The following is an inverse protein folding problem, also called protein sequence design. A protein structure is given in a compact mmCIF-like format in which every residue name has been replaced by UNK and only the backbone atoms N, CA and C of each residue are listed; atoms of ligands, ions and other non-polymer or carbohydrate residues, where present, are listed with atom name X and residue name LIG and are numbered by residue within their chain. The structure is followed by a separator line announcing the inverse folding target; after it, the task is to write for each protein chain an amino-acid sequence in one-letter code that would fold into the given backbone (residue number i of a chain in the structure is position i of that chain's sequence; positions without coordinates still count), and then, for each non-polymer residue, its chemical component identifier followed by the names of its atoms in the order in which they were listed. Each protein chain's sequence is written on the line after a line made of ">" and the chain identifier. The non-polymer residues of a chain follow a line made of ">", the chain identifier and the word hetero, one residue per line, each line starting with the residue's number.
data_IF_071848682351
#
_entry.id   IF_071848682351
#
_cell.length_a   1.000
_cell.length_b   1.000
_cell.length_c   1.000
_cell.angle_alpha   90.00
_cell.angle_beta   90.00
_cell.angle_gamma   90.00
#
_symmetry.space_group_name_H-M   'P 1'
#
loop_
_entity.id
_entity.type
_entity.pdbx_description
1 polymer ?
#
# COMPACT_ATOMS: atom_id res chain seq x y z
N UNK A 1 -9.88 -0.55 -16.94
CA UNK A 1 -10.19 0.72 -16.06
C UNK A 1 -9.48 0.71 -14.74
N UNK A 2 -8.58 1.62 -14.67
CA UNK A 2 -8.02 1.22 -13.01
C UNK A 2 -8.61 2.07 -11.80
N UNK A 3 -8.44 1.89 -11.03
CA UNK A 3 -9.24 2.46 -9.96
C UNK A 3 -8.27 3.60 -8.66
N UNK A 4 -7.11 3.07 -8.60
CA UNK A 4 -6.05 3.83 -8.42
C UNK A 4 -5.40 4.55 -8.51
N UNK A 5 -4.54 4.42 -9.53
CA UNK A 5 -3.86 5.47 -10.61
C UNK A 5 -4.66 6.67 -10.80
N UNK A 6 -6.20 6.74 -11.49
CA UNK A 6 -6.65 8.35 -11.30
C UNK A 6 -7.16 8.93 -10.67
N UNK A 7 -6.92 8.41 -9.26
CA UNK A 7 -7.16 9.05 -7.79
C UNK A 7 -5.75 9.18 -7.17
N UNK A 8 -4.60 9.45 -7.43
CA UNK A 8 -3.67 9.46 -6.83
C UNK A 8 -3.70 10.62 -5.91
N UNK A 9 -3.95 12.22 -6.64
CA UNK A 9 -3.98 12.97 -6.43
C UNK A 9 -4.56 13.16 -5.46
N UNK A 10 -6.09 12.96 -5.37
CA UNK A 10 -6.81 13.02 -4.12
C UNK A 10 -6.28 12.35 -3.31
N UNK A 11 -5.83 11.05 -3.01
CA UNK A 11 -5.56 10.31 -1.79
C UNK A 11 -4.08 10.87 -1.49
N UNK A 12 -3.30 12.04 -2.28
CA UNK A 12 -2.30 13.14 -1.98
C UNK A 12 -2.76 13.83 -1.05
N UNK A 13 -3.62 14.41 -1.50
CA UNK A 13 -4.01 15.61 -0.28
C UNK A 13 -4.53 14.66 0.73
N UNK A 14 -5.54 14.19 0.43
CA UNK A 14 -5.93 13.26 1.77
C UNK A 14 -5.49 12.74 2.90
N UNK A 15 -3.85 12.44 2.68
CA UNK A 15 -3.03 11.97 3.46
C UNK A 15 -2.04 13.21 3.62
N UNK A 16 -1.96 14.51 3.13
CA UNK A 16 -1.15 15.54 3.32
C UNK A 16 -2.35 16.31 4.96
N UNK A 17 -3.50 16.32 4.31
CA UNK A 17 -4.48 16.57 5.70
C UNK A 17 -4.50 16.03 6.72
N UNK A 18 -5.08 14.29 6.94
CA UNK A 18 -5.34 13.78 7.95
C UNK A 18 -3.75 12.98 8.50
N UNK A 19 -2.56 12.96 7.82
CA UNK A 19 -1.76 13.28 8.43
C UNK A 19 -1.36 11.33 8.83
N UNK A 20 -1.44 10.32 8.30
CA UNK A 20 -2.01 9.18 8.70
C UNK A 20 -0.90 8.19 8.83
N UNK A 21 -0.30 7.26 9.66
CA UNK A 21 0.65 6.60 9.95
C UNK A 21 0.84 5.37 8.83
N UNK A 22 -0.27 5.06 8.81
CA UNK A 22 -0.86 3.59 7.45
C UNK A 22 -1.59 3.73 7.10
N UNK A 23 -2.15 3.75 5.76
CA UNK A 23 -2.65 3.42 4.66
C UNK A 23 -2.79 2.04 4.46
N UNK A 24 -4.41 1.42 4.55
CA UNK A 24 -4.61 0.75 3.62
C UNK A 24 -5.65 0.40 2.65
N UNK A 25 -5.11 0.23 1.02
CA UNK A 25 -6.16 -0.36 0.12
C UNK A 25 -6.64 -1.41 -0.55
N UNK A 26 -8.12 -1.26 -1.11
CA UNK A 26 -8.38 -2.57 -1.16
C UNK A 26 -8.79 -2.23 -2.91
N UNK A 27 -9.15 -2.91 -3.59
CA UNK A 27 -9.71 -3.22 -4.76
C UNK A 27 -8.96 -1.70 -5.86
N UNK A 28 -7.79 -1.68 -6.10
CA UNK A 28 -6.75 -0.68 -6.67
C UNK A 28 -6.39 -0.94 -8.18
N UNK A 29 -6.67 -2.28 -8.86
CA UNK A 29 -7.43 -2.45 -9.79
C UNK A 29 -5.70 -1.85 -10.54
N UNK A 30 -4.39 -2.35 -10.23
CA UNK A 30 -3.30 -2.11 -10.53
C UNK A 30 -3.09 -3.08 -11.81
N UNK A 31 -2.29 -2.97 -12.98
CA UNK A 31 -1.85 -3.30 -13.74
C UNK A 31 -0.36 -3.20 -13.61
N UNK A 32 0.80 -3.87 -14.51
CA UNK A 32 1.94 -4.03 -14.47
C UNK A 32 2.25 -2.87 -15.20
N UNK A 33 1.46 -2.04 -15.95
CA UNK A 33 1.79 -1.28 -16.36
C UNK A 33 1.81 0.40 -15.78
N UNK A 34 1.44 0.41 -14.62
CA UNK A 34 1.43 1.44 -13.86
C UNK A 34 2.49 1.65 -13.26
N UNK A 35 3.88 2.77 -13.12
CA UNK A 35 4.91 2.64 -12.53
C UNK A 35 4.62 3.16 -10.94
N UNK A 36 5.47 2.57 -10.62
CA UNK A 36 5.14 2.32 -8.97
C UNK A 36 5.45 4.10 -8.75
N UNK A 37 6.47 4.47 -8.94
CA UNK A 37 7.01 5.61 -9.14
C UNK A 37 5.29 6.94 -9.50
N UNK A 38 4.64 6.40 -10.13
CA UNK A 38 3.00 7.38 -10.58
C UNK A 38 2.63 7.33 -9.31
N UNK A 39 2.49 5.68 -8.32
CA UNK A 39 1.62 6.25 -7.44
C UNK A 39 1.93 6.31 -5.82
N UNK A 40 3.62 6.77 -6.23
CA UNK A 40 4.05 6.61 -5.08
C UNK A 40 3.51 7.98 -3.91
N UNK A 41 3.49 7.99 -2.39
CA UNK A 41 2.80 9.13 -1.74
C UNK A 41 4.44 9.41 -1.10
N UNK A 42 5.07 10.79 -0.97
CA UNK A 42 6.11 10.86 -0.67
C UNK A 42 6.34 11.05 1.08
N UNK A 43 7.22 10.75 1.54
CA UNK A 43 6.89 10.31 3.06
C UNK A 43 6.82 9.08 3.49
N UNK A 44 6.28 7.78 2.29
CA UNK A 44 5.88 6.87 2.64
C UNK A 44 6.46 5.74 1.38
N UNK A 45 6.41 4.34 2.40
CA UNK A 45 6.98 3.15 1.67
C UNK A 45 5.36 2.23 0.91
N UNK A 46 5.63 2.17 -0.14
CA UNK A 46 4.42 1.24 -0.61
C UNK A 46 4.80 0.04 -0.92
N UNK A 47 3.80 -0.85 0.27
CA UNK A 47 3.47 -2.48 -0.53
C UNK A 47 2.33 -2.56 -1.23
N UNK A 48 2.56 -3.61 -2.71
CA UNK A 48 1.57 -3.73 -3.22
C UNK A 48 1.24 -5.21 -3.56
N UNK A 49 0.11 -5.92 -3.74
CA UNK A 49 -0.21 -7.41 -4.13
C UNK A 49 -0.98 -6.98 -5.36
N UNK A 50 -0.81 -7.09 -6.16
CA UNK A 50 -1.72 -7.17 -7.75
C UNK A 50 -2.19 -8.68 -7.90
N UNK A 51 -3.44 -9.13 -8.27
CA UNK A 51 -4.36 -10.35 -8.60
C UNK A 51 -3.43 -10.48 -9.91
N UNK A 52 -2.74 -12.33 -10.22
CA UNK A 52 -2.03 -12.52 -10.85
C UNK A 52 -2.65 -12.84 -12.11
N UNK A 53 -4.02 -13.23 -12.11
CA UNK A 53 -5.26 -13.77 -13.46
C UNK A 53 -6.19 -12.68 -13.34
N UNK A 54 -6.29 -11.48 -13.42
CA UNK A 54 -7.50 -10.61 -13.05
C UNK A 54 -7.11 -8.95 -13.66
N UNK A 55 -8.46 -8.74 -14.22
CA UNK A 55 -8.27 -7.16 -14.09
C UNK A 55 -8.82 -6.27 -13.03
N UNK A 56 -9.14 -6.99 -12.13
CA UNK A 56 -10.04 -6.62 -10.80
C UNK A 56 -9.20 -7.11 -9.20
N UNK A 57 -9.11 -6.28 -8.20
CA UNK A 57 -8.75 -6.57 -6.95
C UNK A 57 -7.75 -6.25 -6.56
N UNK A 58 -6.67 -6.68 -6.01
CA UNK A 58 -5.40 -5.89 -5.54
C UNK A 58 -5.80 -5.44 -4.44
N UNK A 59 -4.21 -5.14 -3.21
CA UNK A 59 -4.03 -4.45 -2.04
C UNK A 59 -2.83 -4.13 -2.21
N UNK A 60 -2.94 -3.07 -1.02
CA UNK A 60 -1.88 -2.03 -1.46
C UNK A 60 -1.98 -1.16 0.50
N UNK A 61 -0.78 -1.45 0.87
CA UNK A 61 -0.33 -0.76 1.94
C UNK A 61 0.84 0.41 1.64
N UNK A 62 0.38 1.63 2.29
CA UNK A 62 1.36 2.78 2.27
C UNK A 62 1.75 2.77 4.02
N UNK A 63 3.00 2.83 4.36
CA UNK A 63 3.61 2.76 5.60
C UNK A 63 4.72 3.98 5.65
N UNK A 64 4.32 5.23 6.50
CA UNK A 64 5.18 5.87 6.67
C UNK A 64 6.61 5.97 7.06
N UNK A 65 7.50 6.89 6.43
CA UNK A 65 8.64 6.33 6.43
C UNK A 65 9.80 6.62 7.64
N UNK A 66 9.04 7.31 8.60
CA UNK A 66 9.26 7.08 10.39
C UNK A 66 9.08 6.08 10.82
N UNK A 67 8.35 4.73 10.24
CA UNK A 67 8.07 3.74 10.90
C UNK A 67 8.72 2.83 10.38
N UNK A 68 9.27 2.29 11.46
CA UNK A 68 10.13 0.50 11.33
C UNK A 68 9.27 -0.70 11.25
N UNK A 69 8.87 -1.18 9.60
CA UNK A 69 8.46 -2.50 9.76
C UNK A 69 9.15 -3.22 8.81
N UNK A 70 8.78 -4.69 8.91
CA UNK A 70 8.98 -6.00 8.08
C UNK A 70 7.91 -6.55 7.31
N UNK A 71 8.26 -6.55 5.64
CA UNK A 71 6.96 -7.16 5.38
C UNK A 71 7.39 -8.86 5.05
N UNK A 72 6.00 -9.79 5.76
CA UNK A 72 6.40 -10.69 6.09
C UNK A 72 6.02 -11.71 4.99
N UNK A 73 6.98 -11.68 3.85
CA UNK A 73 6.86 -12.41 2.41
C UNK A 73 6.98 -14.14 2.73
N UNK A 74 7.46 -14.73 3.53
CA UNK A 74 7.60 -16.25 4.02
C UNK A 74 6.13 -16.60 4.16
N UNK A 75 5.29 -16.01 4.69
CA UNK A 75 3.59 -16.62 5.27
C UNK A 75 2.55 -16.18 3.52
N UNK A 76 3.41 -15.10 2.65
CA UNK A 76 2.82 -15.27 1.48
C UNK A 76 1.58 -16.22 0.91
N UNK A 77 0.54 -16.25 0.73
CA UNK A 77 -0.19 -17.20 -0.33
C UNK A 77 -0.29 -16.81 -1.31
N UNK A 78 0.02 -17.67 -2.17
CA UNK A 78 0.09 -16.96 -3.59
C UNK A 78 -1.64 -16.26 -4.34
N UNK A 79 -2.18 -17.49 -3.97
CA UNK A 79 -4.22 -16.91 -4.61
C UNK A 79 -4.78 -16.26 -3.41
N UNK A 80 -4.25 -15.65 -2.56
CA UNK A 80 -4.68 -14.64 -1.43
C UNK A 80 -4.10 -13.26 -1.35
N UNK A 81 -5.19 -12.47 -1.64
CA UNK A 81 -4.90 -11.10 -1.70
C UNK A 81 -4.73 -10.30 -0.26
N UNK A 82 -3.54 -11.07 0.35
CA UNK A 82 -3.24 -10.42 1.34
C UNK A 82 -2.11 -10.03 1.26
N UNK A 83 -1.44 -8.55 2.20
CA UNK A 83 -0.39 -8.04 2.73
C UNK A 83 0.05 -8.43 4.02
N UNK A 84 0.82 -9.12 4.61
CA UNK A 84 1.70 -8.95 5.90
C UNK A 84 2.40 -7.97 6.34
N UNK A 85 2.26 -7.11 7.30
CA UNK A 85 3.67 -6.64 7.62
C UNK A 85 3.98 -6.64 9.68
N UNK A 86 5.41 -6.85 9.96
CA UNK A 86 5.66 -6.85 11.16
C UNK A 86 5.49 -5.11 11.76
N UNK A 87 4.80 -4.65 12.09
CA UNK A 87 5.20 -3.14 12.45
C UNK A 87 5.47 -3.07 13.93
N UNK A 88 6.42 -2.55 13.74
CA UNK A 88 7.66 -1.62 15.31
C UNK A 88 6.93 -0.25 14.88
N UNK A 89 5.84 0.19 16.66
CA UNK A 89 5.98 1.53 16.95
C UNK A 89 6.76 2.06 17.56
N UNK A 90 7.20 3.34 17.30
CA UNK A 90 8.38 3.97 17.56
C UNK A 90 8.75 3.76 19.40
N UNK A 91 7.34 3.53 19.72
CA UNK A 91 7.78 3.69 21.53
C UNK A 91 6.14 2.62 21.94
N UNK A 92 6.69 1.82 22.36
CA UNK A 92 5.81 0.84 23.06
C UNK A 92 5.26 1.52 24.11
N UNK A 93 3.50 1.20 24.44
CA UNK A 93 3.06 1.84 25.34
C UNK A 93 3.78 1.59 27.02
N UNK A 94 3.52 2.20 27.47
CA UNK A 94 4.20 2.36 29.08
C UNK A 94 3.22 1.81 29.81
#
# INVERSE_FOLDING_TARGET
>A
MMSLAPKIDELRCFVKDTKPDLISLTETWLNDSVSEHHINIPGFHLLLKNHSSGVRGGVGLYVKSSIQFRALTDIYHPELEVLWTYVKPARLPR
#
